data_IF_139900885128
#
_entry.id   IF_139900885128
#
_cell.length_a   1.000
_cell.length_b   1.000
_cell.length_c   1.000
_cell.angle_alpha   90.00
_cell.angle_beta   90.00
_cell.angle_gamma   90.00
#
_symmetry.space_group_name_H-M   'P 1'
#
loop_
_entity.id
_entity.type
_entity.pdbx_description
1 polymer ?
#
# COMPACT_ATOMS: atom_id res chain seq x y z
N UNK A 1 20.27 4.50 -16.97
CA UNK A 1 18.72 5.12 -17.16
C UNK A 1 17.63 4.18 -16.68
N UNK A 2 17.67 3.35 -17.71
CA UNK A 2 16.36 2.44 -17.94
C UNK A 2 16.31 1.31 -16.14
N UNK A 3 17.43 0.93 -16.20
CA UNK A 3 17.98 -0.14 -14.90
C UNK A 3 17.74 1.17 -13.72
N UNK A 4 18.23 2.11 -13.61
CA UNK A 4 17.66 3.44 -12.74
C UNK A 4 16.69 3.56 -11.74
N UNK A 5 15.36 3.75 -12.96
CA UNK A 5 14.09 3.74 -13.02
C UNK A 5 12.95 2.53 -12.25
N UNK A 6 13.74 0.96 -12.82
CA UNK A 6 13.45 -0.04 -12.07
C UNK A 6 13.20 -0.15 -10.98
N UNK A 7 14.46 0.19 -10.37
CA UNK A 7 15.12 0.10 -9.43
C UNK A 7 14.43 1.16 -8.20
N UNK A 8 14.15 2.04 -8.67
CA UNK A 8 13.93 3.11 -8.21
C UNK A 8 12.39 2.96 -7.92
N UNK A 9 11.24 2.41 -8.83
CA UNK A 9 9.67 2.05 -8.82
C UNK A 9 9.61 0.76 -8.06
N UNK A 10 10.95 -0.40 -8.21
CA UNK A 10 10.50 -1.15 -7.29
C UNK A 10 10.95 -0.98 -5.80
N UNK A 11 12.54 -0.34 -5.43
CA UNK A 11 12.38 0.31 -4.34
C UNK A 11 10.78 0.94 -3.11
N UNK A 12 10.66 2.05 -4.23
CA UNK A 12 9.05 2.78 -3.84
C UNK A 12 7.77 1.56 -3.24
N UNK A 13 8.01 0.29 -4.34
CA UNK A 13 7.14 -0.52 -4.59
C UNK A 13 6.80 -1.36 -2.92
N UNK A 14 8.66 -1.32 -2.98
CA UNK A 14 8.78 -2.33 -1.42
C UNK A 14 8.24 -1.64 -0.53
N UNK A 15 8.83 -0.62 -0.37
CA UNK A 15 8.46 1.28 0.64
C UNK A 15 7.15 0.95 0.92
N UNK A 16 5.93 1.35 0.25
CA UNK A 16 5.01 0.91 0.38
C UNK A 16 4.24 -0.39 0.32
N UNK A 17 4.82 -1.69 0.08
CA UNK A 17 4.29 -2.77 0.37
C UNK A 17 4.81 -3.51 1.96
N UNK A 18 5.69 -3.07 2.33
CA UNK A 18 5.88 -3.42 3.78
C UNK A 18 4.98 -2.79 4.85
N UNK A 19 4.91 -1.77 4.94
CA UNK A 19 3.76 -1.05 5.90
C UNK A 19 2.36 -1.78 5.64
N UNK A 20 2.07 -1.44 4.16
CA UNK A 20 0.90 -2.34 3.90
C UNK A 20 0.66 -3.24 4.39
N UNK A 21 1.69 -4.44 4.42
CA UNK A 21 1.58 -5.75 4.61
C UNK A 21 1.26 -6.13 6.36
N UNK A 22 1.98 -5.19 7.07
CA UNK A 22 1.84 -4.74 8.57
C UNK A 22 0.59 -4.81 8.82
N UNK A 23 0.42 -3.49 8.45
CA UNK A 23 -1.29 -2.86 8.50
C UNK A 23 -2.19 -3.72 8.08
N UNK A 24 -2.30 -4.46 7.28
CA UNK A 24 -3.35 -5.40 6.99
C UNK A 24 -3.58 -6.80 7.89
N UNK A 25 -1.96 -7.02 8.15
CA UNK A 25 -1.87 -8.60 8.69
C UNK A 25 -1.94 -8.42 10.87
N UNK A 26 -1.84 -6.80 11.16
CA UNK A 26 -1.78 -6.24 12.70
C UNK A 26 -2.97 -5.35 12.70
N UNK A 27 -3.21 -4.40 12.34
CA UNK A 27 -4.36 -3.25 12.30
C UNK A 27 -5.61 -3.35 11.71
N UNK A 28 -5.60 -4.54 10.58
CA UNK A 28 -7.05 -5.12 9.77
C UNK A 28 -6.93 -4.58 9.05
N UNK A 29 -7.94 -4.84 7.70
CA UNK A 29 -8.33 -3.94 6.74
C UNK A 29 -8.47 -2.62 6.45
N UNK A 30 -9.05 -1.68 7.68
CA UNK A 30 -9.03 -0.49 7.14
C UNK A 30 -7.96 0.42 7.13
N UNK A 31 -6.97 0.01 8.37
CA UNK A 31 -5.45 0.41 8.31
C UNK A 31 -4.90 0.57 6.89
N UNK A 32 -5.13 -0.59 6.13
CA UNK A 32 -4.07 -0.98 4.97
C UNK A 32 -5.10 -0.15 4.07
N UNK A 33 -6.17 0.07 3.94
CA UNK A 33 -7.11 1.21 2.80
C UNK A 33 -6.38 2.16 2.83
N UNK A 34 -6.42 2.66 4.21
CA UNK A 34 -6.20 4.27 4.47
C UNK A 34 -4.70 4.45 4.01
N UNK A 35 -4.09 3.56 4.91
CA UNK A 35 -2.78 3.76 3.73
C UNK A 35 -2.63 3.79 2.61
N UNK A 36 -3.03 2.74 1.56
CA UNK A 36 -2.79 2.75 0.14
C UNK A 36 -4.10 4.29 -0.25
N UNK A 37 -4.72 4.34 0.62
CA UNK A 37 -5.82 6.00 0.16
C UNK A 37 -4.77 7.32 0.42
N UNK A 38 -4.32 7.43 1.56
CA UNK A 38 -3.16 8.28 1.56
C UNK A 38 -2.42 8.28 0.72
N UNK A 39 -1.30 6.89 -0.03
CA UNK A 39 -0.22 7.24 -0.65
C UNK A 39 -1.14 7.20 -2.56
N UNK A 40 -1.96 6.99 -2.86
CA UNK A 40 -2.59 6.90 -4.03
C UNK A 40 -3.40 8.99 -4.28
N UNK A 41 -3.56 9.46 -2.68
CA UNK A 41 -4.40 10.68 -2.17
C UNK A 41 -2.92 11.82 -3.03
N UNK A 42 -1.84 10.92 -2.04
CA UNK A 42 -0.77 12.10 -2.31
C UNK A 42 0.13 11.82 -4.10
N UNK A 43 -0.20 11.04 -4.43
CA UNK A 43 0.60 10.75 -6.08
C UNK A 43 -0.33 11.74 -6.95
N UNK A 44 -1.85 11.48 -6.71
CA UNK A 44 -2.54 12.77 -7.36
C UNK A 44 -2.43 14.15 -7.17
N UNK A 45 -2.35 14.50 -6.04
CA UNK A 45 -1.99 15.98 -5.38
C UNK A 45 -0.96 15.87 -6.18
N UNK A 46 0.31 15.52 -6.10
CA UNK A 46 1.47 15.48 -6.77
C UNK A 46 1.61 15.67 -8.52
N UNK A 47 0.74 15.16 -9.04
CA UNK A 47 0.36 14.92 -10.06
C UNK A 47 -0.23 16.28 -10.80
N UNK A 48 -1.42 16.95 -9.56
CA UNK A 48 -2.23 17.86 -10.15
C UNK A 48 -1.59 19.29 -9.87
N UNK A 49 -0.33 19.19 -8.78
CA UNK A 49 -0.03 20.42 -8.50
C UNK A 49 1.13 20.20 -9.60
N UNK A 50 1.69 19.46 -10.30
CA UNK A 50 2.80 19.18 -11.39
C UNK A 50 2.05 19.75 -12.49
N UNK A 51 0.71 19.66 -12.50
CA UNK A 51 0.55 20.10 -14.11
C UNK A 51 0.21 21.66 -13.91
N UNK A 52 0.15 22.44 -12.40
CA UNK A 52 -0.28 23.73 -12.24
C UNK A 52 1.15 24.72 -12.33
N UNK A 53 2.50 24.12 -12.15
CA UNK A 53 3.90 24.26 -12.10
C UNK A 53 4.46 24.52 -13.72
N UNK A 54 5.14 25.46 -14.00
CA UNK A 54 5.89 24.88 -15.49
C UNK A 54 7.32 25.06 -15.01
N UNK A 55 8.04 24.79 -15.64
CA UNK A 55 9.61 23.62 -15.76
C UNK A 55 9.69 22.94 -14.89
N UNK A 56 11.02 22.51 -14.31
CA UNK A 56 11.78 21.61 -13.25
C UNK A 56 10.77 21.34 -12.44
N UNK A 57 10.27 22.40 -11.45
CA UNK A 57 9.62 22.12 -10.63
C UNK A 57 8.38 21.14 -10.62
N UNK A 58 7.70 21.02 -11.91
CA UNK A 58 6.34 20.22 -12.34
C UNK A 58 7.04 18.91 -12.44
N UNK A 59 8.12 18.73 -13.38
CA UNK A 59 8.46 17.46 -13.28
C UNK A 59 8.87 16.67 -12.28
N UNK A 60 9.47 17.07 -11.34
CA UNK A 60 9.85 16.69 -9.97
C UNK A 60 8.51 16.61 -8.88
N UNK A 61 7.19 17.15 -9.17
CA UNK A 61 5.96 16.76 -8.60
C UNK A 61 5.61 15.64 -9.84
N UNK A 62 5.42 15.52 -10.79
CA UNK A 62 5.35 14.24 -11.82
C UNK A 62 5.89 12.94 -11.52
N UNK A 63 6.91 13.45 -11.22
CA UNK A 63 8.08 12.09 -10.94
C UNK A 63 7.93 11.20 -9.43
N UNK A 64 7.64 12.43 -8.69
CA UNK A 64 7.05 12.00 -7.40
C UNK A 64 5.79 11.43 -7.21
N UNK A 65 4.79 11.87 -7.84
CA UNK A 65 3.61 11.42 -7.97
C UNK A 65 3.56 9.82 -8.57
N UNK A 66 4.30 9.64 -9.95
CA UNK A 66 3.70 8.53 -10.59
C UNK A 66 5.27 7.42 -10.69
N UNK A 67 6.36 8.02 -10.03
CA UNK A 67 7.75 6.94 -9.72
C UNK A 67 7.73 6.75 -8.45
N UNK A 68 7.43 7.24 -7.18
CA UNK A 68 7.53 6.80 -5.98
C UNK A 68 6.20 6.44 -5.05
N UNK A 69 5.21 7.46 -5.57
CA UNK A 69 3.98 7.16 -4.66
C UNK A 69 2.76 6.26 -5.48
N UNK A 70 2.51 6.31 -6.44
CA UNK A 70 2.30 5.71 -7.22
C UNK A 70 2.40 3.86 -6.91
N UNK A 71 4.16 3.58 -7.14
CA UNK A 71 4.14 2.23 -6.68
C UNK A 71 4.31 1.95 -5.33
N UNK A 72 4.58 2.80 -4.74
CA UNK A 72 4.27 2.19 -3.18
C UNK A 72 2.83 1.98 -2.77
N UNK A 73 1.76 2.75 -3.34
CA UNK A 73 0.30 2.53 -3.54
C UNK A 73 0.23 1.21 -3.67
N UNK A 74 0.32 0.81 -5.04
CA UNK A 74 0.20 -0.72 -5.81
C UNK A 74 0.73 -1.38 -4.58
N UNK A 75 2.00 -1.11 -4.04
CA UNK A 75 3.01 -2.38 -3.21
C UNK A 75 1.76 -2.67 -2.04
N UNK A 76 1.46 -1.10 -1.32
CA UNK A 76 0.53 -1.26 -0.31
C UNK A 76 -0.32 -2.06 -0.62
N UNK A 77 -1.03 -1.90 -1.42
CA UNK A 77 -2.72 -2.40 -1.93
C UNK A 77 -2.66 -4.15 -1.66
N UNK A 78 -1.10 -4.53 -2.49
CA UNK A 78 -0.92 -6.09 -3.00
C UNK A 78 -0.72 -6.43 -1.60
N UNK A 79 0.30 -5.83 -1.05
CA UNK A 79 0.78 -6.24 0.51
C UNK A 79 -0.01 -6.58 1.57
N UNK A 80 -0.73 -5.13 1.58
CA UNK A 80 -2.04 -5.05 2.71
C UNK A 80 -3.18 -6.34 2.32
N UNK A 81 -3.31 -6.29 1.13
CA UNK A 81 -4.51 -7.27 1.15
C UNK A 81 -3.66 -8.75 1.01
N UNK A 82 -2.96 -9.31 1.19
CA UNK A 82 -2.12 -10.25 1.52
C UNK A 82 -2.38 -10.52 3.37
N UNK A 83 -1.95 -9.65 3.61
CA UNK A 83 -1.87 -9.32 4.92
C UNK A 83 -3.30 -9.63 5.71
N UNK A 84 -3.85 -9.41 4.87
CA UNK A 84 -5.55 -9.41 5.56
C UNK A 84 -6.02 -10.71 5.29
N UNK A 85 -5.52 -11.22 4.34
CA UNK A 85 -6.18 -12.65 3.87
C UNK A 85 -5.45 -14.13 4.65
N UNK A 86 -4.32 -13.73 5.12
CA UNK A 86 -3.42 -14.09 6.12
C UNK A 86 -3.89 -14.42 7.35
N UNK A 87 -4.50 -12.89 8.14
CA UNK A 87 -4.82 -12.51 9.38
C UNK A 87 -6.54 -13.50 8.79
N UNK A 88 -6.92 -13.25 8.17
CA UNK A 88 -8.77 -14.03 7.70
C UNK A 88 -8.62 -15.86 8.03
N UNK A 89 -7.72 -16.24 7.89
CA UNK A 89 -7.17 -17.68 7.32
C UNK A 89 -6.85 -17.83 8.73
N UNK A 90 -5.85 -17.06 9.65
CA UNK A 90 -5.74 -17.70 10.99
C UNK A 90 -7.11 -17.86 12.28
N UNK A 91 -8.29 -16.94 12.21
CA UNK A 91 -9.12 -16.67 12.32
C UNK A 91 -10.38 -17.73 11.95
N UNK A 92 -10.30 -18.40 11.09
CA UNK A 92 -11.27 -19.51 10.61
C UNK A 92 -10.76 -20.78 10.89
N UNK A 93 -9.34 -21.08 11.71
CA UNK A 93 -8.64 -22.00 12.11
C UNK A 93 -8.85 -22.66 13.46
N UNK A 94 -9.53 -21.54 13.77
CA UNK A 94 -9.93 -21.86 15.37
C UNK A 94 -11.18 -22.60 15.16
N UNK A 95 -11.73 -23.28 15.72
CA UNK A 95 -12.63 -23.92 15.81
C UNK A 95 -13.25 -23.78 17.25
N UNK A 96 -14.51 -23.29 16.83
CA UNK A 96 -15.46 -22.48 17.61
C UNK A 96 -15.49 -23.85 18.43
N UNK A 97 -15.48 -23.33 20.21
CA UNK A 97 -15.42 -24.47 20.60
C UNK A 97 -15.67 -25.63 20.64
N UNK A 98 -15.32 -27.19 20.41
CA UNK A 98 -15.96 -28.28 20.93
C UNK A 98 -16.25 -27.81 22.27
N UNK A 99 -17.27 -28.48 22.88
CA UNK A 99 -17.87 -28.61 23.95
C UNK A 99 -18.18 -27.15 25.06
N UNK A 100 -19.08 -27.36 25.80
CA UNK A 100 -20.18 -28.05 26.12
C UNK A 100 -21.26 -28.47 25.82
N UNK A 101 -21.91 -30.20 25.73
CA UNK A 101 -23.11 -30.19 25.80
C UNK A 101 -24.14 -30.20 27.18
N UNK A 102 -24.82 -29.13 27.38
CA UNK A 102 -25.26 -28.86 28.37
C UNK A 102 -26.20 -30.59 28.54
N UNK A 103 -25.80 -30.80 29.67
CA UNK A 103 -26.89 -32.03 30.27
C UNK A 103 -27.73 -31.70 31.38
#
# INVERSE_FOLDING_TARGET
>A
MESEVLIVGLAAFIVGAVPGYFLGRYAGGIAAVVWVGLLAGGAAVLVLLGQGTRGWDGLAYMVGGLLLLAPAALGGALAGWLGVSLRRRRRQGSPRGAEAPRG
#
